data_IF_829857593279
#
_entry.id   IF_829857593279
#
_cell.length_a   1.000
_cell.length_b   1.000
_cell.length_c   1.000
_cell.angle_alpha   90.00
_cell.angle_beta   90.00
_cell.angle_gamma   90.00
#
_symmetry.space_group_name_H-M   'P 1'
#
loop_
_entity.id
_entity.type
_entity.pdbx_description
1 polymer ?
#
# COMPACT_ATOMS: atom_id res chain seq x y z
N UNK A 1 -17.81 -20.31 51.59
CA UNK A 1 -17.95 -18.83 51.27
C UNK A 1 -16.79 -18.02 50.77
N UNK A 2 -16.39 -17.86 49.80
CA UNK A 2 -15.73 -17.26 48.53
C UNK A 2 -14.34 -16.18 49.40
N UNK A 3 -13.23 -15.57 49.13
CA UNK A 3 -13.24 -14.62 47.95
C UNK A 3 -11.64 -15.12 47.41
N UNK A 4 -11.12 -15.87 46.03
CA UNK A 4 -11.05 -15.87 45.27
C UNK A 4 -9.70 -14.37 45.06
N UNK A 5 -8.87 -13.82 45.14
CA UNK A 5 -8.19 -12.50 45.00
C UNK A 5 -6.67 -12.88 44.06
N UNK A 6 -7.30 -12.57 42.66
CA UNK A 6 -6.43 -12.86 41.53
C UNK A 6 -5.71 -11.50 41.49
N UNK A 7 -4.19 -11.42 41.26
CA UNK A 7 -3.91 -10.27 41.24
C UNK A 7 -2.98 -10.34 40.16
N UNK A 8 -3.23 -9.63 39.23
CA UNK A 8 -2.76 -9.28 37.49
C UNK A 8 -1.23 -9.71 37.76
N UNK A 9 -1.07 -10.74 36.41
CA UNK A 9 0.37 -10.33 35.70
C UNK A 9 0.57 -8.73 35.58
N UNK A 10 1.97 -8.10 35.69
CA UNK A 10 2.34 -7.15 34.86
C UNK A 10 2.80 -7.77 33.98
N UNK A 11 1.53 -7.25 32.94
CA UNK A 11 2.19 -7.44 31.40
C UNK A 11 3.20 -6.23 30.91
N UNK A 12 4.49 -6.66 30.72
CA UNK A 12 5.22 -6.77 29.48
C UNK A 12 5.03 -5.00 28.63
N UNK A 13 5.51 -4.01 29.78
CA UNK A 13 5.74 -2.66 29.00
C UNK A 13 6.99 -3.00 27.68
N UNK A 14 6.58 -3.16 26.85
CA UNK A 14 7.44 -3.90 25.75
C UNK A 14 7.11 -2.16 25.20
N UNK A 15 8.08 -1.21 25.76
CA UNK A 15 8.56 -0.39 25.46
C UNK A 15 9.34 -0.75 23.98
N UNK A 16 9.12 -1.03 22.91
CA UNK A 16 10.12 -1.56 21.70
C UNK A 16 10.04 0.51 20.94
N UNK A 17 11.71 1.08 21.65
CA UNK A 17 11.76 1.78 20.53
C UNK A 17 11.56 1.41 19.29
N UNK A 18 10.68 2.34 18.44
CA UNK A 18 10.27 1.78 16.93
C UNK A 18 11.67 2.25 16.30
N UNK A 19 12.52 1.13 15.63
CA UNK A 19 13.86 0.97 15.32
C UNK A 19 13.77 2.35 14.19
N UNK A 20 14.17 3.57 14.36
CA UNK A 20 14.22 4.60 13.17
C UNK A 20 15.01 3.83 12.00
N UNK A 21 14.14 3.91 11.06
CA UNK A 21 14.73 3.65 9.55
C UNK A 21 15.33 5.04 9.10
N UNK A 22 16.31 4.07 8.38
CA UNK A 22 17.03 5.39 7.39
C UNK A 22 15.64 6.04 5.89
N UNK A 23 14.46 7.01 5.84
CA UNK A 23 14.02 6.91 5.12
C UNK A 23 14.49 7.48 3.40
N UNK A 24 15.39 8.10 3.58
CA UNK A 24 16.39 8.54 2.53
C UNK A 24 16.76 6.86 1.91
N UNK A 25 17.70 5.99 2.75
CA UNK A 25 17.79 4.69 1.89
C UNK A 25 16.86 3.75 1.51
N UNK A 26 15.59 3.65 1.99
CA UNK A 26 14.33 2.98 1.68
C UNK A 26 14.34 3.60 0.55
N UNK A 27 13.42 4.87 0.28
CA UNK A 27 12.61 5.61 -0.62
C UNK A 27 14.19 5.21 -1.89
N UNK A 28 14.95 5.62 -1.95
CA UNK A 28 16.26 4.90 -2.61
C UNK A 28 16.35 3.46 -3.04
N UNK A 29 15.85 2.86 -2.30
CA UNK A 29 16.05 1.45 -2.22
C UNK A 29 14.31 0.79 -3.29
N UNK A 30 13.47 1.53 -2.72
CA UNK A 30 12.04 1.41 -3.38
C UNK A 30 12.19 1.76 -4.47
N UNK A 31 12.62 2.95 -5.09
CA UNK A 31 13.09 3.41 -6.27
C UNK A 31 14.06 3.03 -7.51
N UNK A 32 14.93 2.32 -6.63
CA UNK A 32 15.67 1.67 -7.58
C UNK A 32 15.00 0.12 -7.70
N UNK A 33 14.14 -0.29 -7.25
CA UNK A 33 13.64 -1.70 -7.39
C UNK A 33 12.31 -0.99 -8.57
N UNK A 34 11.68 -0.37 -8.88
CA UNK A 34 10.84 0.56 -9.52
C UNK A 34 11.58 0.51 -10.63
N UNK A 35 12.67 1.30 -10.89
CA UNK A 35 13.32 1.74 -11.91
C UNK A 35 13.63 0.28 -12.42
N UNK A 36 14.54 -0.59 -11.73
CA UNK A 36 15.21 -1.89 -12.28
C UNK A 36 14.31 -3.06 -12.65
N UNK A 37 13.32 -2.84 -12.25
CA UNK A 37 12.02 -4.05 -12.58
C UNK A 37 10.36 -3.28 -13.47
N UNK A 38 10.73 -2.34 -14.39
CA UNK A 38 10.07 -2.15 -15.40
C UNK A 38 8.47 -1.51 -14.54
N UNK A 39 8.94 -0.45 -13.56
CA UNK A 39 7.62 0.67 -13.18
C UNK A 39 8.01 1.74 -13.64
N UNK A 40 8.61 2.25 -14.08
CA UNK A 40 9.20 3.25 -14.77
C UNK A 40 8.24 4.86 -14.81
N UNK A 41 7.11 4.26 -14.89
CA UNK A 41 6.00 5.13 -15.31
C UNK A 41 5.76 5.55 -14.20
N UNK A 42 5.30 4.66 -13.21
CA UNK A 42 5.31 4.78 -11.57
C UNK A 42 5.99 5.22 -10.68
N UNK A 43 7.20 4.99 -11.22
CA UNK A 43 8.70 6.10 -10.66
C UNK A 43 8.44 7.34 -10.97
N UNK A 44 8.52 7.67 -12.33
CA UNK A 44 7.89 8.93 -12.81
C UNK A 44 6.71 9.81 -12.30
N UNK A 45 5.76 9.03 -12.01
CA UNK A 45 4.51 10.07 -11.64
C UNK A 45 4.55 10.04 -9.79
N UNK A 46 5.53 9.32 -9.22
CA UNK A 46 5.70 9.27 -7.69
C UNK A 46 6.30 10.77 -7.86
N UNK A 47 7.37 10.82 -8.63
CA UNK A 47 8.52 11.99 -8.69
C UNK A 47 7.39 13.14 -9.14
N UNK A 48 6.60 13.16 -10.02
CA UNK A 48 6.10 14.22 -10.31
C UNK A 48 4.87 15.05 -9.77
N UNK A 49 4.70 14.62 -8.40
CA UNK A 49 3.24 14.76 -7.97
C UNK A 49 3.99 15.30 -6.34
N UNK A 50 5.17 15.08 -5.96
CA UNK A 50 5.85 15.76 -5.15
C UNK A 50 5.55 15.12 -3.88
N UNK A 51 4.62 13.82 -3.69
CA UNK A 51 4.41 12.90 -2.99
C UNK A 51 5.67 12.36 -1.98
N UNK A 52 6.68 12.02 -2.89
CA UNK A 52 8.08 12.06 -1.86
C UNK A 52 8.36 12.61 -0.68
N UNK A 53 7.94 14.20 -0.77
CA UNK A 53 8.29 14.75 0.37
C UNK A 53 7.56 14.47 1.64
N UNK A 54 6.25 14.14 1.25
CA UNK A 54 5.31 13.62 2.74
C UNK A 54 5.81 12.15 2.84
N UNK A 55 6.02 10.94 1.78
CA UNK A 55 6.59 9.72 2.19
C UNK A 55 7.69 9.54 2.88
N UNK A 56 8.95 10.31 2.91
CA UNK A 56 9.72 10.38 3.38
C UNK A 56 9.83 10.42 4.87
N UNK A 57 8.99 11.33 5.89
CA UNK A 57 8.81 11.49 7.06
C UNK A 57 8.47 9.77 7.43
N UNK A 58 7.76 9.51 6.78
CA UNK A 58 6.82 8.00 6.88
C UNK A 58 7.16 6.98 6.41
N UNK A 59 8.40 6.59 5.90
CA UNK A 59 9.55 6.00 5.62
C UNK A 59 10.34 5.87 6.91
N UNK A 60 10.86 6.60 7.94
CA UNK A 60 11.87 7.13 8.86
C UNK A 60 11.30 5.92 10.08
N UNK A 61 9.77 5.83 10.43
CA UNK A 61 9.00 5.07 11.28
C UNK A 61 7.72 3.88 11.33
N UNK A 62 7.71 3.81 9.35
CA UNK A 62 6.98 2.91 9.05
C UNK A 62 7.65 1.89 8.10
N UNK A 63 7.85 0.39 8.39
CA UNK A 63 7.79 -0.11 6.37
C UNK A 63 6.38 0.08 5.96
N UNK A 64 6.51 0.19 4.52
CA UNK A 64 5.55 0.04 3.99
C UNK A 64 5.78 -1.16 2.96
N UNK A 65 4.64 -1.66 2.58
CA UNK A 65 4.03 -2.55 1.04
C UNK A 65 3.61 -1.76 -0.26
N UNK A 66 4.68 -1.13 -1.37
CA UNK A 66 4.24 -0.69 -2.37
C UNK A 66 3.07 -1.40 -3.42
N UNK A 67 2.28 -1.22 -4.17
CA UNK A 67 1.92 -1.48 -4.97
C UNK A 67 1.89 -0.77 -6.01
N UNK A 68 2.82 -1.23 -7.13
CA UNK A 68 3.50 -0.60 -8.60
C UNK A 68 2.83 -1.04 -9.63
N UNK A 69 2.16 0.09 -10.32
CA UNK A 69 1.29 -0.46 -11.15
C UNK A 69 2.23 -0.55 -12.56
N UNK A 70 2.27 -1.73 -13.26
CA UNK A 70 3.08 -1.79 -13.99
C UNK A 70 2.84 -0.65 -15.33
N UNK A 71 4.15 -0.35 -16.13
CA UNK A 71 3.55 0.26 -17.46
C UNK A 71 2.53 0.36 -18.21
N UNK A 72 2.14 -0.72 -18.58
CA UNK A 72 0.67 -0.84 -19.34
C UNK A 72 -0.38 -0.74 -18.61
N UNK A 73 -0.48 -0.78 -17.31
CA UNK A 73 -1.66 0.05 -16.32
C UNK A 73 -1.57 1.57 -16.79
N UNK A 74 -0.80 2.03 -17.15
CA UNK A 74 -0.60 3.76 -17.39
C UNK A 74 -1.38 4.19 -18.68
N UNK A 75 -1.42 3.08 -19.59
CA UNK A 75 -1.33 3.60 -20.93
C UNK A 75 -3.36 3.87 -21.14
N UNK A 76 -3.94 3.58 -19.98
CA UNK A 76 -5.50 3.90 -19.95
C UNK A 76 -5.73 5.18 -20.06
N UNK A 77 -7.07 5.91 -20.84
CA UNK A 77 -6.93 7.43 -20.94
C UNK A 77 -6.89 7.76 -19.12
N UNK A 78 -7.78 6.82 -18.36
CA UNK A 78 -8.04 6.93 -17.15
C UNK A 78 -7.09 7.44 -16.46
N UNK A 79 -5.73 6.47 -16.58
CA UNK A 79 -4.86 6.79 -15.87
C UNK A 79 -3.76 7.88 -16.42
N UNK A 80 -3.92 8.67 -17.71
CA UNK A 80 -3.52 9.60 -18.37
C UNK A 80 -4.15 10.83 -17.60
N UNK A 81 -5.76 10.93 -17.21
CA UNK A 81 -6.10 11.86 -16.68
C UNK A 81 -5.90 12.05 -15.35
N UNK A 82 -5.33 10.89 -14.27
CA UNK A 82 -4.94 10.72 -12.82
C UNK A 82 -3.74 11.73 -13.11
N UNK A 83 -2.71 11.31 -13.97
CA UNK A 83 -1.11 11.90 -13.92
C UNK A 83 -1.17 13.36 -14.13
N UNK A 84 -2.45 14.25 -15.01
CA UNK A 84 -2.56 15.53 -14.98
C UNK A 84 -3.33 16.44 -13.90
N UNK A 85 -4.32 15.32 -13.28
CA UNK A 85 -5.03 15.73 -11.98
C UNK A 85 -4.24 16.09 -11.08
N UNK A 86 -3.50 17.61 -10.85
CA UNK A 86 -2.74 17.81 -9.68
C UNK A 86 -3.14 17.68 -7.90
N UNK A 87 -4.27 17.84 -8.11
CA UNK A 87 -4.92 17.69 -6.93
C UNK A 87 -5.74 16.03 -6.69
N UNK A 88 -6.03 15.35 -7.39
CA UNK A 88 -5.84 13.75 -7.31
C UNK A 88 -4.44 12.90 -7.24
N UNK A 89 -3.99 13.44 -8.29
CA UNK A 89 -2.63 12.79 -8.39
C UNK A 89 -1.82 11.98 -6.89
N UNK A 90 -1.35 13.20 -5.79
CA UNK A 90 -0.77 12.40 -5.01
C UNK A 90 -1.59 11.79 -3.71
N UNK A 91 -2.69 11.62 -4.02
CA UNK A 91 -3.83 10.90 -3.34
C UNK A 91 -4.06 9.50 -3.96
N UNK A 92 -3.90 9.35 -4.97
CA UNK A 92 -4.21 8.32 -6.17
C UNK A 92 -2.64 7.47 -5.90
N UNK A 93 -1.39 8.53 -5.70
CA UNK A 93 0.16 7.62 -5.19
C UNK A 93 -0.32 7.16 -3.84
N UNK A 94 -0.84 7.95 -2.66
CA UNK A 94 -0.45 7.62 -1.36
C UNK A 94 -1.64 6.13 -1.37
N UNK A 95 -2.24 5.72 -1.96
CA UNK A 95 -3.29 4.86 -2.17
C UNK A 95 -2.51 3.45 -2.54
N UNK A 96 -1.54 3.84 -3.14
CA UNK A 96 -0.75 2.42 -3.61
C UNK A 96 0.84 2.40 -2.54
N UNK A 97 0.67 2.66 -1.63
CA UNK A 97 1.31 2.58 -0.27
C UNK A 97 0.70 2.09 0.92
N UNK A 98 1.00 1.29 1.08
CA UNK A 98 -0.08 0.43 2.43
C UNK A 98 1.12 0.37 3.53
N UNK A 99 0.57 0.55 4.98
CA UNK A 99 1.49 0.53 6.23
C UNK A 99 1.65 -0.82 6.81
N UNK A 100 2.81 -1.26 7.10
CA UNK A 100 3.58 -2.34 6.97
C UNK A 100 3.88 -3.33 5.97
N UNK A 101 5.07 -4.25 5.74
CA UNK A 101 5.56 -4.86 5.30
C UNK A 101 4.20 -6.44 5.01
N UNK A 102 4.13 -6.50 3.75
CA UNK A 102 2.80 -7.49 3.83
C UNK A 102 3.23 -8.32 2.38
N UNK A 103 3.56 -9.39 2.78
CA UNK A 103 3.94 -9.98 1.76
C UNK A 103 3.01 -11.17 0.78
N UNK A 104 2.86 -11.37 -0.35
CA UNK A 104 1.96 -11.97 -0.80
C UNK A 104 1.61 -13.58 -0.74
N UNK A 105 2.45 -14.19 0.16
CA UNK A 105 2.07 -15.19 0.79
C UNK A 105 1.20 -14.67 2.15
N UNK A 106 1.18 -14.19 3.08
CA UNK A 106 0.37 -13.38 3.66
C UNK A 106 -0.68 -13.13 3.57
N UNK A 107 -0.82 -11.87 2.09
CA UNK A 107 -2.25 -11.53 1.57
C UNK A 107 -2.91 -12.65 1.31
N UNK A 108 -2.60 -13.81 0.92
CA UNK A 108 -3.07 -14.75 0.51
C UNK A 108 -4.34 -15.47 1.46
N UNK A 109 -3.67 -15.62 3.14
CA UNK A 109 -4.23 -15.91 3.83
C UNK A 109 -4.66 -15.04 4.39
N UNK A 110 -5.45 -13.95 3.74
CA UNK A 110 -6.74 -13.18 4.74
C UNK A 110 -7.75 -13.40 4.21
N UNK A 111 -8.49 -12.80 5.16
CA UNK A 111 -10.00 -12.95 4.36
C UNK A 111 -10.51 -11.96 3.57
N UNK A 112 -11.12 -12.43 3.03
CA UNK A 112 -11.87 -11.88 1.71
C UNK A 112 -12.82 -10.46 2.48
N UNK A 113 -12.17 -9.29 2.02
CA UNK A 113 -12.80 -7.84 2.67
C UNK A 113 -12.26 -7.65 3.69
N UNK A 114 -10.76 -8.01 3.62
CA UNK A 114 -10.12 -7.54 4.89
C UNK A 114 -8.97 -6.18 4.27
N UNK A 115 -9.13 -4.84 5.10
CA UNK A 115 -8.83 -4.22 5.35
C UNK A 115 -7.65 -3.34 5.35
N UNK A 116 -6.72 -2.93 4.76
CA UNK A 116 -5.46 -2.70 4.86
C UNK A 116 -4.62 -0.88 5.01
N UNK A 117 -4.51 -0.58 5.66
CA UNK A 117 -4.59 1.06 5.73
C UNK A 117 -3.14 1.67 4.63
N UNK A 118 -3.43 2.71 4.00
CA UNK A 118 -3.13 3.36 2.78
C UNK A 118 -2.40 4.39 3.66
N UNK A 119 -1.32 4.99 2.94
CA UNK A 119 -0.55 6.19 3.34
C UNK A 119 -0.55 7.54 3.18
N UNK A 120 -2.39 7.67 2.54
CA UNK A 120 -3.31 8.46 2.47
C UNK A 120 -3.93 8.78 4.17
N UNK A 121 -3.59 7.86 4.69
CA UNK A 121 -4.03 8.01 6.52
C UNK A 121 -6.10 7.79 6.64
N UNK A 122 -6.57 8.23 5.73
CA UNK A 122 -7.70 8.56 5.51
C UNK A 122 -8.03 7.15 5.18
N UNK A 123 -7.67 6.21 3.93
CA UNK A 123 -8.15 5.43 2.93
C UNK A 123 -7.88 4.28 3.30
N UNK A 124 -9.01 3.18 3.18
CA UNK A 124 -8.42 1.46 3.35
C UNK A 124 -8.33 1.37 2.06
N UNK A 125 -7.54 0.05 1.47
CA UNK A 125 -7.91 -0.81 0.23
C UNK A 125 -7.96 -2.17 0.99
N UNK A 126 -9.17 -2.27 0.13
CA UNK A 126 -9.96 -3.63 0.38
C UNK A 126 -9.09 -4.94 -0.07
N UNK A 127 -8.89 -6.06 0.46
CA UNK A 127 -8.16 -6.91 0.00
C UNK A 127 -9.35 -8.39 -0.64
N UNK A 128 -9.36 -8.65 -1.83
CA UNK A 128 -10.57 -8.99 -2.19
C UNK A 128 -9.49 -10.60 -2.97
N UNK A 129 -9.81 -11.32 -2.16
CA UNK A 129 -9.30 -12.56 -2.51
C UNK A 129 -10.57 -13.51 -3.89
N UNK A 130 -10.09 -13.76 -4.80
CA UNK A 130 -10.66 -14.31 -5.57
C UNK A 130 -10.01 -15.99 -5.75
N UNK A 131 -10.88 -16.57 -5.76
CA UNK A 131 -10.49 -17.85 -5.42
C UNK A 131 -9.31 -18.05 -6.52
N UNK A 132 -8.63 -19.88 -6.30
CA UNK A 132 -7.36 -19.78 -7.22
C UNK A 132 -6.15 -19.20 -7.18
N UNK A 133 -5.48 -18.53 -5.83
CA UNK A 133 -4.70 -18.04 -5.54
C UNK A 133 -4.00 -16.53 -6.00
N UNK A 134 -5.45 -15.84 -6.39
CA UNK A 134 -5.28 -14.49 -7.05
C UNK A 134 -5.50 -13.61 -5.80
N UNK A 135 -4.64 -12.51 -5.69
CA UNK A 135 -4.71 -11.44 -4.82
C UNK A 135 -5.39 -10.09 -5.85
N UNK A 136 -6.48 -9.60 -4.96
CA UNK A 136 -6.73 -8.51 -5.62
C UNK A 136 -7.23 -7.17 -4.99
N UNK A 137 -6.85 -6.01 -5.35
CA UNK A 137 -6.58 -5.07 -4.35
C UNK A 137 -7.52 -3.54 -5.23
N UNK A 138 -8.43 -3.08 -3.89
CA UNK A 138 -9.40 -1.89 -4.46
C UNK A 138 -10.01 -1.23 -3.58
N UNK A 139 -11.34 -0.58 -3.98
CA UNK A 139 -11.58 0.09 -2.65
C UNK A 139 -12.99 -0.58 -2.17
N UNK A 140 -13.42 -1.21 -2.72
CA UNK A 140 -14.43 -2.11 -2.22
C UNK A 140 -14.44 -3.72 -3.74
N UNK A 141 -15.13 -4.99 -2.94
CA UNK A 141 -15.62 -5.31 -3.78
C UNK A 141 -16.31 -5.46 -4.86
N UNK A 142 -15.48 -6.13 -6.40
CA UNK A 142 -16.00 -5.00 -7.47
C UNK A 142 -15.61 -4.49 -8.28
N UNK A 143 -15.13 -3.81 -7.34
CA UNK A 143 -14.60 -1.76 -7.53
C UNK A 143 -14.25 -1.71 -9.14
N UNK A 144 -14.66 -1.12 -9.85
CA UNK A 144 -14.05 -0.69 -11.42
C UNK A 144 -12.49 -0.81 -11.72
N UNK A 145 -12.09 0.39 -10.63
CA UNK A 145 -10.26 0.41 -10.33
C UNK A 145 -9.90 -0.71 -9.26
N UNK A 146 -10.13 -1.97 -9.60
CA UNK A 146 -9.30 -3.43 -8.61
C UNK A 146 -8.29 -3.78 -9.43
N UNK A 147 -7.04 -4.01 -8.78
CA UNK A 147 -6.04 -4.52 -9.22
C UNK A 147 -5.72 -5.55 -8.64
N UNK A 148 -4.89 -6.54 -9.74
CA UNK A 148 -4.86 -7.48 -9.42
C UNK A 148 -3.21 -7.71 -9.31
N UNK A 149 -2.49 -8.50 -7.92
CA UNK A 149 -1.04 -8.71 -8.17
C UNK A 149 -0.35 -9.22 -8.72
N UNK A 150 0.27 -8.75 -10.24
CA UNK A 150 0.54 -9.53 -11.43
C UNK A 150 2.21 -10.05 -11.27
N UNK A 151 3.02 -9.32 -10.49
CA UNK A 151 4.22 -9.75 -9.99
C UNK A 151 4.64 -9.32 -8.69
N UNK A 152 4.56 -10.94 -7.98
CA UNK A 152 4.67 -10.40 -6.10
C UNK A 152 5.63 -10.58 -5.86
N UNK A 153 6.40 -9.65 -4.90
CA UNK A 153 7.51 -9.45 -4.52
C UNK A 153 8.73 -8.72 -5.49
N UNK A 154 8.38 -8.14 -6.01
CA UNK A 154 9.71 -7.62 -7.39
C UNK A 154 10.82 -6.97 -6.32
N UNK A 155 10.17 -6.23 -5.36
CA UNK A 155 11.44 -6.22 -4.59
C UNK A 155 10.62 -6.56 -3.02
N UNK A 156 12.18 -7.60 -2.59
CA UNK A 156 11.61 -7.95 -0.72
C UNK A 156 12.66 -7.39 -0.01
N UNK A 157 12.96 -6.09 0.00
CA UNK A 157 13.98 -5.86 1.20
C UNK A 157 13.66 -6.30 2.33
N UNK A 158 14.37 -6.44 3.39
CA UNK A 158 14.35 -6.57 5.05
C UNK A 158 12.96 -5.84 5.45
N UNK A 159 12.48 -4.42 4.92
CA UNK A 159 11.77 -3.91 5.30
C UNK A 159 10.53 -3.36 4.66
N UNK A 160 10.97 -3.30 3.48
CA UNK A 160 10.07 -2.78 2.17
C UNK A 160 9.86 -4.05 1.41
N UNK A 161 8.55 -4.00 0.75
CA UNK A 161 8.44 -4.90 -0.05
C UNK A 161 7.35 -3.99 -1.51
N UNK A 162 7.70 -4.18 -2.54
CA UNK A 162 7.12 -3.80 -3.89
C UNK A 162 6.53 -4.83 -4.68
N UNK A 163 5.03 -4.86 -5.15
CA UNK A 163 4.01 -5.66 -5.65
C UNK A 163 3.73 -5.20 -6.77
N UNK A 164 4.08 -5.63 -8.35
CA UNK A 164 3.23 -5.35 -9.07
C UNK A 164 2.15 -6.07 -9.40
N UNK A 165 1.34 -4.49 -10.15
CA UNK A 165 -0.63 -4.46 -9.76
C UNK A 165 -0.70 -4.33 -11.35
N UNK A 166 -1.65 -5.00 -11.96
CA UNK A 166 -1.97 -4.27 -13.18
C UNK A 166 -2.91 -3.27 -13.51
N UNK A 167 -3.43 -2.90 -12.88
CA UNK A 167 -4.00 -1.64 -12.56
C UNK A 167 -3.54 -0.39 -11.18
N UNK A 168 -4.02 0.22 -12.11
CA UNK A 168 -3.97 1.74 -11.27
C UNK A 168 -5.15 1.97 -10.02
N UNK A 169 -4.67 1.97 -9.17
CA UNK A 169 -5.84 1.31 -8.16
C UNK A 169 -5.88 2.58 -7.82
N UNK A 170 -7.31 2.97 -7.78
CA UNK A 170 -8.08 4.45 -7.08
C UNK A 170 -8.46 4.39 -5.80
N UNK A 171 -8.62 5.58 -4.79
CA UNK A 171 -9.64 5.65 -3.78
C UNK A 171 -11.08 5.41 -4.37
N UNK A 172 -11.79 5.37 -3.27
CA UNK A 172 -13.28 4.84 -3.04
C UNK A 172 -14.47 6.45 -3.96
N UNK A 173 -13.84 7.80 -3.53
CA UNK A 173 -14.26 9.17 -3.76
C UNK A 173 -14.12 9.08 -5.68
N UNK A 174 -13.44 8.16 -5.54
CA UNK A 174 -12.93 8.15 -7.48
C UNK A 174 -14.01 7.74 -7.72
N UNK A 175 -14.10 6.74 -7.68
CA UNK A 175 -15.74 5.74 -8.04
C UNK A 175 -16.97 6.29 -7.52
N UNK A 176 -17.42 7.82 -7.20
CA UNK A 176 -18.36 8.25 -6.56
C UNK A 176 -18.85 7.54 -5.47
N UNK A 177 -18.20 6.41 -4.85
CA UNK A 177 -18.27 5.58 -3.63
C UNK A 177 -18.11 6.46 -2.28
N UNK A 178 -18.89 7.28 -1.51
CA UNK A 178 -18.86 8.12 -0.33
C UNK A 178 -18.37 6.87 0.66
N UNK A 179 -16.71 7.17 1.08
CA UNK A 179 -16.15 6.12 2.00
C UNK A 179 -17.23 5.79 3.22
N UNK A 180 -17.31 4.87 3.62
CA UNK A 180 -17.84 4.43 4.78
C UNK A 180 -17.23 5.01 6.02
N UNK A 181 -18.36 5.82 6.49
CA UNK A 181 -17.33 6.55 8.14
C UNK A 181 -17.77 5.73 9.26
#
# INVERSE_FOLDING_TARGET
MAVLILALAASCLITSEAAKYNGQQQLTAIRGALKSKGYKKFDAFLESTGFIKSLLPVLNDWNVTVLAPVDFAWNTNSAKADMADKKKAPQIIGYHFIVGKRTFKEMLKYKTGTEMVTLNYQMKILNVRAASGVVRLGPSIGAKYTGKISKPGVFNGKINIVHGVDTVIRPPWYQGIKGGK
#
